data_IF_861246070094
#
_entry.id   IF_861246070094
#
_cell.length_a   1.000
_cell.length_b   1.000
_cell.length_c   1.000
_cell.angle_alpha   90.00
_cell.angle_beta   90.00
_cell.angle_gamma   90.00
#
_symmetry.space_group_name_H-M   'P 1'
#
loop_
_entity.id
_entity.type
_entity.pdbx_description
1 polymer ?
#
# COMPACT_ATOMS: atom_id res chain seq x y z
N UNK A 1 15.55 -7.32 19.02
CA UNK A 1 15.56 -7.66 20.58
C UNK A 1 16.38 -6.41 20.76
N UNK A 2 17.64 -5.41 20.71
CA UNK A 2 17.78 -4.79 21.69
C UNK A 2 17.01 -3.06 21.39
N UNK A 3 16.96 -3.04 20.19
CA UNK A 3 16.10 -1.44 19.45
C UNK A 3 14.66 -1.62 19.78
N UNK A 4 14.37 -2.70 20.27
CA UNK A 4 12.57 -2.83 20.86
C UNK A 4 12.46 -2.34 22.58
N UNK A 5 13.39 -3.07 23.21
CA UNK A 5 14.10 -2.74 24.55
C UNK A 5 14.09 -1.27 25.09
N UNK A 6 14.78 -0.13 23.75
CA UNK A 6 15.37 0.77 24.31
C UNK A 6 14.23 1.68 24.06
N UNK A 7 13.44 1.65 22.98
CA UNK A 7 12.11 2.07 22.65
C UNK A 7 11.55 2.05 24.24
N UNK A 8 11.24 0.89 24.95
CA UNK A 8 10.66 0.35 26.09
C UNK A 8 10.86 1.45 26.90
N UNK A 9 12.29 1.22 27.57
CA UNK A 9 12.59 2.03 28.50
C UNK A 9 12.76 3.29 27.98
N UNK A 10 13.06 3.90 26.84
CA UNK A 10 12.32 5.51 26.69
C UNK A 10 10.85 5.69 27.09
N UNK A 11 10.10 4.37 26.51
CA UNK A 11 8.63 5.36 27.06
C UNK A 11 8.17 5.14 28.51
N UNK A 12 8.73 4.23 29.38
CA UNK A 12 8.87 3.99 30.71
C UNK A 12 9.26 5.39 31.24
N UNK A 13 10.50 5.58 30.65
CA UNK A 13 10.92 7.27 31.27
C UNK A 13 9.84 8.55 30.93
N UNK A 14 9.40 8.49 29.69
CA UNK A 14 8.96 9.97 29.37
C UNK A 14 7.11 9.69 30.00
N UNK A 15 7.25 8.44 30.74
CA UNK A 15 5.30 8.58 31.36
C UNK A 15 5.90 8.52 32.79
N UNK A 16 7.12 8.67 33.66
CA UNK A 16 7.52 8.78 35.33
C UNK A 16 8.43 9.68 35.02
N UNK A 17 8.16 10.65 35.84
CA UNK A 17 9.20 11.37 36.34
C UNK A 17 10.53 10.75 36.47
N UNK A 18 10.85 9.56 37.37
CA UNK A 18 11.98 8.46 38.03
C UNK A 18 11.82 6.97 38.30
N UNK A 19 12.73 6.34 37.85
CA UNK A 19 12.12 4.74 38.23
C UNK A 19 13.64 4.66 38.42
N UNK A 20 13.38 3.66 39.72
CA UNK A 20 14.58 2.80 40.10
C UNK A 20 15.41 1.79 38.95
N UNK A 21 16.58 1.51 38.64
CA UNK A 21 17.37 0.90 37.90
C UNK A 21 16.86 -0.62 37.78
N UNK A 22 16.76 -0.92 39.13
CA UNK A 22 16.24 -2.40 39.77
C UNK A 22 14.69 -2.32 39.23
N UNK A 23 13.89 -1.45 39.42
CA UNK A 23 12.36 -1.23 38.63
C UNK A 23 12.52 -1.93 37.63
N UNK A 24 12.78 -0.69 36.60
CA UNK A 24 13.40 -0.95 35.17
C UNK A 24 14.26 -2.73 34.64
N UNK A 25 15.23 -2.60 35.44
CA UNK A 25 15.42 -4.31 34.86
C UNK A 25 14.76 -5.01 35.29
N UNK A 26 13.37 -5.04 36.03
CA UNK A 26 12.61 -6.20 36.25
C UNK A 26 11.29 -5.69 35.26
N UNK A 27 11.18 -4.79 35.21
CA UNK A 27 9.83 -4.50 34.17
C UNK A 27 10.36 -5.06 32.52
N UNK A 28 11.98 -4.76 32.25
CA UNK A 28 12.50 -5.00 31.22
C UNK A 28 12.95 -6.49 30.45
N UNK A 29 13.03 -7.18 31.62
CA UNK A 29 13.66 -8.76 32.07
C UNK A 29 14.94 -8.83 31.73
N UNK A 30 15.58 -7.67 32.50
CA UNK A 30 17.13 -7.60 32.08
C UNK A 30 18.24 -7.21 32.96
N UNK A 31 19.49 -7.38 33.17
CA UNK A 31 19.98 -7.29 34.34
C UNK A 31 20.00 -5.50 34.69
N UNK A 32 20.40 -4.95 35.79
CA UNK A 32 20.71 -3.79 36.37
C UNK A 32 21.79 -2.92 35.34
N UNK A 33 23.04 -3.83 35.18
CA UNK A 33 23.81 -3.54 33.98
C UNK A 33 23.06 -3.29 32.87
N UNK A 34 22.95 -4.17 32.32
CA UNK A 34 21.94 -3.87 31.30
C UNK A 34 21.31 -2.17 30.97
N UNK A 35 20.47 -2.35 31.74
CA UNK A 35 19.78 -0.89 31.91
C UNK A 35 20.79 0.39 32.00
N UNK A 36 21.80 0.49 32.93
CA UNK A 36 22.65 1.15 32.87
C UNK A 36 23.74 1.02 31.26
N UNK A 37 23.85 0.17 30.56
CA UNK A 37 24.55 0.37 29.62
C UNK A 37 23.14 0.41 28.20
N UNK A 38 21.96 0.85 28.41
CA UNK A 38 20.73 1.85 27.28
C UNK A 38 20.48 2.43 27.99
N UNK A 39 20.79 2.91 29.15
CA UNK A 39 20.96 4.83 29.48
C UNK A 39 21.90 5.20 28.78
N UNK A 40 22.98 3.98 28.43
CA UNK A 40 24.24 5.41 27.99
C UNK A 40 24.11 5.01 26.55
N UNK A 41 23.99 4.14 25.83
CA UNK A 41 23.26 3.81 24.68
C UNK A 41 22.32 5.13 24.32
N UNK A 42 21.03 5.65 24.48
CA UNK A 42 19.71 6.37 24.61
C UNK A 42 21.02 7.67 24.64
N UNK A 43 22.25 8.19 25.50
CA UNK A 43 22.74 9.46 25.80
C UNK A 43 23.45 9.55 24.76
N UNK A 44 23.96 8.62 24.44
CA UNK A 44 24.97 8.72 22.91
C UNK A 44 23.76 8.79 21.86
N UNK A 45 22.33 8.98 21.82
CA UNK A 45 21.46 8.93 20.50
C UNK A 45 21.18 10.61 20.92
N UNK A 46 21.27 11.36 22.03
CA UNK A 46 21.05 12.55 22.05
C UNK A 46 19.81 12.49 23.25
N UNK A 47 19.55 11.89 23.70
CA UNK A 47 18.51 11.67 24.96
C UNK A 47 18.80 12.10 25.78
N UNK A 48 18.75 12.96 26.76
CA UNK A 48 19.39 13.39 28.06
C UNK A 48 19.39 12.32 28.99
N UNK A 49 19.39 11.68 29.49
CA UNK A 49 18.74 10.64 30.26
C UNK A 49 20.33 10.55 31.33
N UNK A 50 19.72 10.97 32.91
CA UNK A 50 20.98 10.94 33.89
C UNK A 50 20.28 10.01 34.91
N UNK A 51 20.91 9.72 35.49
CA UNK A 51 20.98 8.19 37.16
C UNK A 51 21.31 9.55 38.22
N UNK A 52 20.73 8.96 39.41
CA UNK A 52 20.46 10.04 40.66
C UNK A 52 21.10 8.64 41.87
N UNK A 53 21.77 9.16 42.46
CA UNK A 53 22.52 8.32 43.33
C UNK A 53 21.66 8.92 44.98
N UNK A 54 21.12 7.18 45.42
CA UNK A 54 20.94 7.86 46.96
C UNK A 54 19.43 6.92 46.61
N UNK A 55 18.51 6.92 48.30
CA UNK A 55 17.65 6.35 48.44
C UNK A 55 16.32 6.67 47.80
N UNK A 56 16.46 7.63 47.12
CA UNK A 56 15.19 8.20 46.48
C UNK A 56 15.87 8.16 44.88
N UNK A 57 17.04 7.54 44.92
CA UNK A 57 17.84 7.43 43.33
C UNK A 57 17.21 7.29 42.24
N UNK A 58 17.53 7.30 41.04
CA UNK A 58 16.63 6.39 39.97
C UNK A 58 17.05 6.86 38.68
N UNK A 59 16.20 6.65 37.75
CA UNK A 59 16.92 6.88 36.11
C UNK A 59 16.12 7.87 35.74
N UNK A 60 16.06 9.19 34.97
CA UNK A 60 14.96 10.20 34.74
C UNK A 60 15.56 10.63 33.23
N UNK A 61 14.89 11.41 32.76
CA UNK A 61 15.08 11.97 31.86
C UNK A 61 14.85 13.59 31.96
N UNK A 62 15.92 14.11 32.12
CA UNK A 62 15.70 15.72 32.14
C UNK A 62 14.11 16.44 32.05
N UNK A 63 13.98 17.03 32.73
CA UNK A 63 12.48 17.60 32.86
C UNK A 63 12.37 18.69 31.45
N UNK A 64 13.85 19.28 31.05
CA UNK A 64 13.79 20.28 29.81
C UNK A 64 13.47 19.40 28.91
N UNK A 65 13.88 17.66 29.04
CA UNK A 65 13.60 17.71 27.71
C UNK A 65 12.19 16.85 27.81
N UNK A 66 11.53 17.47 26.40
CA UNK A 66 10.11 16.99 26.17
C UNK A 66 11.11 16.55 25.18
N UNK A 67 10.41 15.30 24.70
CA UNK A 67 10.71 14.28 23.05
C UNK A 67 10.64 15.74 22.22
N UNK A 68 11.88 16.00 21.48
CA UNK A 68 11.78 17.42 21.19
C UNK A 68 10.96 16.93 19.61
N UNK A 69 9.78 17.74 19.61
CA UNK A 69 9.69 18.43 18.30
C UNK A 69 10.39 18.51 17.43
N UNK A 70 11.97 18.66 17.56
CA UNK A 70 12.89 19.38 17.10
C UNK A 70 13.78 18.12 16.53
N UNK A 71 13.43 16.55 16.70
CA UNK A 71 13.94 15.76 16.16
C UNK A 71 13.55 15.31 14.62
N UNK A 72 12.28 15.70 14.46
CA UNK A 72 11.44 16.27 12.69
C UNK A 72 11.43 17.48 12.64
N UNK A 73 12.21 17.89 11.64
CA UNK A 73 11.71 19.73 10.85
C UNK A 73 9.98 19.59 10.50
N UNK A 74 10.05 21.19 10.22
CA UNK A 74 8.56 21.50 10.42
C UNK A 74 7.90 20.59 9.18
N UNK A 75 9.19 20.48 7.83
CA UNK A 75 8.60 19.21 6.48
C UNK A 75 8.22 18.21 7.25
N UNK A 76 9.03 17.74 8.04
CA UNK A 76 9.12 15.60 7.90
C UNK A 76 7.73 15.32 8.35
N UNK A 77 7.55 16.60 9.84
CA UNK A 77 5.61 16.51 10.46
C UNK A 77 5.24 17.01 9.54
N UNK A 78 4.99 17.89 8.32
CA UNK A 78 4.18 17.88 7.70
C UNK A 78 3.82 16.44 6.60
N UNK A 79 5.14 16.10 6.22
CA UNK A 79 4.95 14.59 4.99
C UNK A 79 4.62 13.71 6.00
N UNK A 80 4.66 13.76 7.34
CA UNK A 80 3.91 12.15 7.92
C UNK A 80 2.32 12.86 8.27
N UNK A 81 2.16 13.78 8.65
CA UNK A 81 0.55 14.17 8.77
C UNK A 81 0.19 13.46 6.96
N UNK A 82 0.49 14.46 6.39
CA UNK A 82 -0.06 14.30 4.97
C UNK A 82 0.08 12.63 4.71
N UNK A 83 0.70 12.25 4.78
CA UNK A 83 0.78 10.58 4.75
C UNK A 83 -0.22 10.01 5.25
N UNK A 84 -0.44 10.39 6.55
CA UNK A 84 -1.76 9.65 7.71
C UNK A 84 -2.54 9.71 7.19
N UNK A 85 -3.26 10.99 6.87
CA UNK A 85 -3.90 11.75 5.85
C UNK A 85 -4.60 10.66 4.76
N UNK A 86 -3.68 10.56 3.63
CA UNK A 86 -3.87 9.89 2.71
C UNK A 86 -4.47 8.64 3.17
N UNK A 87 -4.03 8.24 4.19
CA UNK A 87 -3.95 6.47 4.55
C UNK A 87 -5.55 6.75 5.30
N UNK A 88 -5.49 7.66 5.96
CA UNK A 88 -6.93 7.92 6.66
C UNK A 88 -8.32 7.81 5.77
N UNK A 89 -7.76 8.42 4.25
CA UNK A 89 -8.98 8.64 3.33
C UNK A 89 -9.00 7.86 2.49
N UNK A 90 -8.24 6.28 2.59
CA UNK A 90 -8.38 4.91 2.27
C UNK A 90 -9.16 4.18 3.25
N UNK A 91 -9.91 4.64 4.21
CA UNK A 91 -10.02 3.83 5.44
C UNK A 91 -9.21 3.03 5.99
N UNK A 92 -8.53 3.04 6.01
CA UNK A 92 -7.14 1.91 6.46
C UNK A 92 -6.24 2.64 8.14
N UNK A 93 -7.01 3.55 8.01
CA UNK A 93 -6.65 4.30 9.27
C UNK A 93 -7.81 4.71 9.95
N UNK A 94 -7.64 5.00 11.04
CA UNK A 94 -8.85 6.39 11.74
C UNK A 94 -8.74 7.65 11.58
N UNK A 95 -9.71 8.55 12.10
CA UNK A 95 -9.60 9.66 11.87
C UNK A 95 -9.11 10.46 13.34
N UNK A 96 -9.94 9.51 14.20
CA UNK A 96 -9.03 9.83 15.45
C UNK A 96 -7.48 9.35 15.59
N UNK A 97 -6.90 8.71 15.16
CA UNK A 97 -5.31 8.64 15.46
C UNK A 97 -4.86 9.71 14.66
N UNK A 98 -5.08 10.17 13.39
CA UNK A 98 -4.72 11.67 12.77
C UNK A 98 -4.81 12.64 13.56
N UNK A 99 -5.92 12.83 14.28
CA UNK A 99 -6.36 13.90 15.17
C UNK A 99 -5.09 13.80 16.13
N UNK A 100 -5.03 13.08 17.32
CA UNK A 100 -4.36 12.39 18.08
C UNK A 100 -2.73 13.26 17.77
N UNK A 101 -2.28 12.45 16.49
CA UNK A 101 -0.90 12.96 16.09
C UNK A 101 -1.08 14.55 15.79
N UNK A 102 -2.05 15.01 14.97
CA UNK A 102 -1.69 16.60 14.68
C UNK A 102 -2.07 16.93 15.85
N UNK A 103 -2.66 16.83 16.78
CA UNK A 103 -2.08 17.74 18.28
C UNK A 103 -1.14 17.54 18.63
N UNK A 104 -0.77 16.26 18.72
CA UNK A 104 0.78 16.10 19.03
C UNK A 104 1.84 16.55 18.70
N UNK A 105 2.14 16.84 16.99
CA UNK A 105 2.65 17.76 16.34
C UNK A 105 2.65 19.04 16.61
N UNK A 106 1.42 19.04 17.01
CA UNK A 106 0.79 20.98 16.88
C UNK A 106 1.19 21.65 15.92
N UNK A 107 0.77 20.86 14.69
CA UNK A 107 0.87 21.45 13.48
C UNK A 107 -0.82 21.08 13.31
N UNK A 108 -1.56 22.01 12.26
CA UNK A 108 -2.59 21.81 11.17
C UNK A 108 -1.89 20.99 10.04
N UNK A 109 -2.30 20.06 9.91
CA UNK A 109 -2.16 19.49 8.23
C UNK A 109 -2.55 20.66 7.66
N UNK A 110 -0.89 20.84 6.26
CA UNK A 110 -1.83 21.78 5.52
C UNK A 110 -2.61 20.96 4.31
N UNK A 111 -3.49 21.44 4.31
CA UNK A 111 -4.58 20.98 3.43
C UNK A 111 -3.92 21.00 1.54
N UNK A 112 -2.68 20.78 1.25
CA UNK A 112 -1.83 20.89 0.33
C UNK A 112 -2.16 19.99 -0.65
N UNK A 113 -2.31 18.49 -0.27
CA UNK A 113 -2.89 17.46 -1.17
C UNK A 113 -3.83 16.71 -0.46
N UNK A 114 -5.36 16.14 -0.92
CA UNK A 114 -6.31 15.56 -0.61
C UNK A 114 -6.27 14.13 -1.71
N UNK A 115 -6.03 12.94 -1.52
CA UNK A 115 -6.33 11.81 -1.57
C UNK A 115 -7.30 11.17 -1.72
N UNK A 116 -8.21 11.26 -2.65
CA UNK A 116 -9.30 10.78 -3.23
C UNK A 116 -9.77 9.43 -3.18
N UNK A 117 -9.29 8.65 -2.85
CA UNK A 117 -9.81 6.78 -3.08
C UNK A 117 -11.05 6.70 -3.21
N UNK A 118 -12.07 7.43 -3.76
CA UNK A 118 -13.78 7.47 -3.43
C UNK A 118 -13.83 6.27 -4.29
N UNK A 119 -14.38 4.92 -3.89
CA UNK A 119 -15.23 4.11 -4.47
C UNK A 119 -16.75 4.73 -4.57
N UNK A 120 -17.16 5.06 -5.65
CA UNK A 120 -18.60 5.33 -6.37
C UNK A 120 -19.37 4.62 -5.54
N UNK A 121 -19.36 3.32 -5.43
CA UNK A 121 -19.83 1.99 -4.84
C UNK A 121 -19.75 1.78 -3.20
N UNK A 122 -19.19 2.70 -2.16
CA UNK A 122 -18.83 2.85 -0.89
C UNK A 122 -17.79 1.37 -0.50
N UNK A 123 -18.11 0.04 -1.58
CA UNK A 123 -18.34 -1.36 -1.07
C UNK A 123 -16.80 -1.59 -0.34
N UNK A 124 -15.78 -0.41 -0.86
CA UNK A 124 -14.66 -0.66 -0.45
C UNK A 124 -14.16 0.01 0.94
N UNK A 125 -14.85 0.56 1.91
CA UNK A 125 -14.67 1.64 3.05
C UNK A 125 -14.97 -0.34 4.17
N UNK A 126 -15.73 -0.60 3.95
CA UNK A 126 -15.69 -2.30 4.66
C UNK A 126 -15.01 -3.12 4.71
N UNK A 127 -14.34 -3.34 3.45
CA UNK A 127 -13.35 -4.23 3.15
C UNK A 127 -12.10 -4.15 3.96
N UNK A 128 -11.11 -3.09 3.68
CA UNK A 128 -10.00 -2.90 4.01
C UNK A 128 -9.76 -2.67 5.36
N UNK A 129 -10.37 -2.46 6.11
CA UNK A 129 -10.54 -3.15 7.72
C UNK A 129 -9.71 -4.42 8.32
N UNK A 130 -10.90 -5.26 7.23
CA UNK A 130 -10.94 -6.94 7.65
C UNK A 130 -9.37 -7.12 6.95
N UNK A 131 -9.41 -6.55 5.73
CA UNK A 131 -8.04 -6.96 4.95
C UNK A 131 -6.57 -6.47 5.75
N UNK A 132 -6.71 -5.46 6.66
CA UNK A 132 -5.38 -4.91 7.26
C UNK A 132 -5.62 -6.06 8.14
N UNK A 133 -6.22 -6.22 9.51
CA UNK A 133 -6.61 -7.22 10.40
C UNK A 133 -6.32 -8.87 9.82
N UNK A 134 -6.53 -9.39 9.04
CA UNK A 134 -6.16 -10.42 8.63
C UNK A 134 -4.61 -10.58 7.86
N UNK A 135 -4.32 -9.35 7.07
CA UNK A 135 -2.72 -9.22 6.57
C UNK A 135 -1.95 -9.26 8.36
N UNK A 136 -2.45 -8.22 9.00
CA UNK A 136 -1.30 -8.10 9.92
C UNK A 136 -0.86 -9.22 11.00
N UNK A 137 -2.58 -10.15 10.99
CA UNK A 137 -2.82 -10.97 12.61
C UNK A 137 -2.02 -12.42 11.62
N UNK A 138 -2.10 -12.41 10.41
CA UNK A 138 -2.03 -13.70 9.33
C UNK A 138 -2.75 -14.51 9.49
N UNK A 139 -4.23 -14.23 9.33
CA UNK A 139 -5.19 -15.07 9.35
C UNK A 139 -5.87 -15.28 7.99
N UNK A 140 -6.21 -16.83 7.55
CA UNK A 140 -6.64 -16.92 6.19
C UNK A 140 -7.79 -16.56 5.91
N UNK A 141 -8.15 -15.95 5.08
CA UNK A 141 -9.50 -15.60 4.10
C UNK A 141 -10.05 -16.29 3.25
N UNK A 142 -11.59 -16.28 2.79
CA UNK A 142 -11.98 -16.47 1.79
C UNK A 142 -12.96 -15.94 1.18
N UNK A 143 -12.96 -15.82 -0.06
CA UNK A 143 -13.98 -15.07 -0.73
C UNK A 143 -14.13 -15.67 -1.79
N UNK A 144 -15.11 -15.10 -2.72
CA UNK A 144 -15.57 -15.28 -3.91
C UNK A 144 -14.81 -14.55 -4.80
N UNK A 145 -14.25 -15.11 -6.19
CA UNK A 145 -13.44 -14.13 -6.95
C UNK A 145 -14.18 -14.34 -8.77
N UNK A 146 -14.58 -13.06 -8.82
CA UNK A 146 -14.49 -12.84 -10.68
C UNK A 146 -13.33 -12.78 -11.10
N UNK A 147 -12.97 -13.71 -12.16
CA UNK A 147 -12.04 -13.53 -13.05
C UNK A 147 -12.28 -12.55 -14.26
N UNK A 148 -11.19 -12.05 -14.98
CA UNK A 148 -11.37 -11.33 -16.16
C UNK A 148 -12.31 -12.13 -17.50
N UNK A 149 -12.37 -13.23 -17.21
CA UNK A 149 -13.33 -14.55 -18.19
C UNK A 149 -14.76 -13.72 -17.45
N UNK A 150 -15.09 -13.39 -16.22
CA UNK A 150 -16.48 -13.45 -16.12
C UNK A 150 -17.09 -14.73 -15.15
N UNK A 151 -15.87 -15.56 -14.40
CA UNK A 151 -15.93 -16.69 -13.86
C UNK A 151 -16.25 -16.48 -12.85
N UNK A 152 -17.09 -17.08 -11.58
CA UNK A 152 -16.77 -16.65 -10.56
C UNK A 152 -16.23 -18.16 -9.70
N UNK A 153 -15.47 -18.08 -8.94
CA UNK A 153 -15.39 -18.96 -8.41
C UNK A 153 -14.56 -18.85 -6.60
N UNK A 154 -14.41 -19.52 -5.53
CA UNK A 154 -14.37 -19.48 -4.21
C UNK A 154 -12.74 -19.30 -4.03
N UNK A 155 -12.09 -18.67 -3.68
CA UNK A 155 -10.82 -18.79 -3.01
C UNK A 155 -10.58 -18.70 -1.59
N UNK A 156 -9.64 -19.74 -0.94
CA UNK A 156 -8.80 -19.24 0.09
C UNK A 156 -7.65 -18.89 0.29
N UNK A 157 -7.03 -17.89 0.69
CA UNK A 157 -6.07 -17.62 0.75
C UNK A 157 -5.42 -17.10 1.65
N UNK A 158 -3.83 -16.92 1.79
CA UNK A 158 -3.24 -15.99 2.89
C UNK A 158 -3.10 -14.80 2.64
N UNK A 159 -3.51 -13.44 2.94
CA UNK A 159 -3.25 -12.54 2.58
C UNK A 159 -2.02 -12.00 3.26
N UNK A 160 -0.81 -11.16 2.02
CA UNK A 160 0.24 -10.84 2.57
C UNK A 160 0.17 -9.31 2.49
N UNK A 161 0.13 -8.47 1.49
CA UNK A 161 -0.11 -7.28 1.12
C UNK A 161 -1.59 -7.16 0.33
N UNK A 162 -1.41 -5.52 0.62
CA UNK A 162 -2.64 -4.56 -0.39
C UNK A 162 -1.70 -3.18 -1.02
N UNK A 163 -1.88 -3.62 -2.68
CA UNK A 163 -1.21 -2.60 -3.57
C UNK A 163 -2.53 -1.97 -4.13
N UNK A 164 -1.85 -0.43 -4.20
CA UNK A 164 -2.92 0.58 -5.06
C UNK A 164 -1.90 0.50 -6.30
N UNK A 165 -2.05 0.37 -6.97
CA UNK A 165 -1.46 0.51 -8.71
C UNK A 165 -2.61 0.53 -9.67
N UNK A 166 -1.95 1.76 -10.41
CA UNK A 166 -3.29 2.05 -11.70
C UNK A 166 -4.39 2.26 -11.78
N UNK A 167 -5.03 2.83 -10.68
CA UNK A 167 -5.92 3.59 -9.96
C UNK A 167 -6.74 2.34 -9.38
N UNK A 168 -6.32 1.51 -8.89
CA UNK A 168 -6.90 -0.17 -8.52
C UNK A 168 -6.18 -0.62 -7.10
N UNK A 169 -6.75 -0.71 -6.30
CA UNK A 169 -6.36 -1.65 -4.86
C UNK A 169 -6.42 -3.05 -5.37
N UNK A 170 -5.16 -3.93 -4.88
CA UNK A 170 -4.94 -5.68 -5.47
C UNK A 170 -4.72 -6.06 -4.00
N UNK A 171 -5.01 -6.89 -3.72
CA UNK A 171 -4.84 -7.99 -2.53
C UNK A 171 -4.00 -8.89 -3.52
N UNK A 172 -1.99 -8.89 -2.95
CA UNK A 172 -1.40 -10.16 -3.38
C UNK A 172 -1.58 -10.94 -1.81
N UNK A 173 -1.37 -12.21 -2.61
CA UNK A 173 -2.39 -13.22 -1.40
C UNK A 173 -1.19 -14.86 -1.83
N UNK A 174 -1.13 -15.65 -1.36
CA UNK A 174 -0.97 -16.72 -1.55
C UNK A 174 -2.06 -17.59 -1.60
N UNK A 175 -2.47 -18.49 -2.78
CA UNK A 175 -4.06 -19.14 -3.13
C UNK A 175 -3.94 -20.14 -2.78
N UNK A 176 -4.56 -20.83 -1.82
CA UNK A 176 -4.47 -22.47 -1.25
C UNK A 176 -4.65 -22.95 -2.36
N UNK A 177 -5.75 -23.08 -2.99
CA UNK A 177 -5.93 -23.84 -4.17
C UNK A 177 -4.79 -24.18 -5.38
N UNK A 178 -4.47 -22.58 -5.56
CA UNK A 178 -3.50 -22.83 -6.98
C UNK A 178 -1.60 -23.03 -6.13
N UNK A 179 -1.71 -23.11 -4.68
CA UNK A 179 -0.13 -23.41 -4.11
C UNK A 179 0.59 -22.70 -4.75
N UNK A 180 -0.19 -21.19 -5.21
CA UNK A 180 1.12 -19.72 -5.38
C UNK A 180 0.75 -18.46 -5.48
N UNK A 181 1.63 -17.61 -5.40
CA UNK A 181 1.05 -16.31 -4.74
C UNK A 181 0.25 -15.98 -6.29
N UNK A 182 -0.69 -14.70 -5.90
CA UNK A 182 -1.60 -14.27 -6.68
C UNK A 182 -2.21 -12.89 -6.42
N UNK A 183 -2.38 -12.03 -7.47
CA UNK A 183 -2.93 -11.13 -7.40
C UNK A 183 -4.60 -10.66 -7.19
N UNK A 184 -5.13 -10.32 -6.84
CA UNK A 184 -6.67 -10.32 -6.22
C UNK A 184 -7.33 -8.62 -6.57
N UNK A 185 -7.89 -8.15 -7.65
CA UNK A 185 -8.43 -7.09 -7.47
C UNK A 185 -9.37 -6.67 -7.04
N UNK A 186 -9.76 -5.97 -5.96
CA UNK A 186 -10.67 -5.97 -4.76
C UNK A 186 -12.11 -5.29 -5.24
N UNK A 187 -12.56 -4.83 -6.45
CA UNK A 187 -13.40 -4.40 -6.91
C UNK A 187 -14.36 -6.12 -7.45
N UNK A 188 -13.19 -7.36 -7.72
CA UNK A 188 -13.88 -8.30 -7.81
C UNK A 188 -13.87 -9.34 -6.71
N UNK A 189 -13.64 -8.86 -5.50
CA UNK A 189 -14.19 -10.22 -4.49
C UNK A 189 -15.39 -9.53 -4.03
N UNK A 190 -16.21 -11.11 -3.52
CA UNK A 190 -17.35 -11.08 -3.15
C UNK A 190 -17.31 -11.67 -1.98
N UNK A 191 -18.21 -11.51 -1.08
CA UNK A 191 -18.30 -12.20 0.19
C UNK A 191 -17.02 -12.45 0.85
N UNK A 192 -16.61 -11.47 1.31
CA UNK A 192 -14.94 -11.38 1.55
C UNK A 192 -15.29 -12.00 3.44
N UNK A 193 -14.39 -12.83 4.21
CA UNK A 193 -14.63 -13.51 5.41
C UNK A 193 -13.50 -13.86 5.39
N UNK A 194 -13.20 -13.80 7.15
CA UNK A 194 -11.86 -14.56 7.50
C UNK A 194 -12.29 -16.08 7.97
N UNK A 195 -11.53 -17.05 7.73
CA UNK A 195 -11.90 -18.44 8.09
C UNK A 195 -10.24 -18.83 8.95
N UNK A 196 -11.05 -19.49 9.71
CA UNK A 196 -9.84 -19.91 11.08
C UNK A 196 -8.65 -21.08 10.30
N UNK A 197 -7.68 -20.96 10.66
CA UNK A 197 -6.70 -21.76 10.28
C UNK A 197 -5.36 -21.33 9.97
N UNK A 198 -4.27 -21.34 9.80
CA UNK A 198 -3.04 -20.85 10.01
C UNK A 198 -2.41 -20.62 8.81
N UNK A 199 -1.25 -20.04 8.04
CA UNK A 199 -0.30 -19.75 6.85
C UNK A 199 0.42 -21.47 6.81
N UNK A 200 0.19 -21.74 5.65
CA UNK A 200 1.07 -22.82 5.43
C UNK A 200 2.56 -22.60 5.47
N UNK A 201 3.65 -23.07 5.63
CA UNK A 201 5.02 -22.79 5.07
C UNK A 201 5.69 -22.15 4.13
N UNK A 202 4.99 -22.38 2.94
CA UNK A 202 4.98 -21.88 1.65
C UNK A 202 4.47 -20.43 1.14
N UNK A 203 3.18 -20.20 2.32
CA UNK A 203 3.03 -18.94 2.63
C UNK A 203 3.74 -18.15 3.07
N UNK A 204 4.51 -18.39 4.09
CA UNK A 204 5.23 -17.83 5.38
C UNK A 204 6.44 -17.97 4.40
N UNK A 205 6.83 -18.41 4.20
CA UNK A 205 8.13 -18.17 2.98
C UNK A 205 7.52 -16.70 1.80
N UNK A 206 6.69 -16.57 1.49
CA UNK A 206 6.00 -15.57 0.84
C UNK A 206 5.90 -14.65 1.46
N UNK A 207 6.02 -14.45 2.70
CA UNK A 207 5.89 -13.18 3.41
C UNK A 207 6.81 -12.54 3.82
N UNK A 208 7.74 -13.82 4.27
CA UNK A 208 9.30 -13.11 4.30
C UNK A 208 10.34 -12.00 3.15
N UNK A 209 9.71 -12.41 1.63
CA UNK A 209 9.94 -12.09 0.75
C UNK A 209 9.29 -10.67 0.36
N UNK A 210 10.21 -9.68 1.01
CA UNK A 210 9.86 -8.24 0.99
C UNK A 210 9.97 -8.09 -0.48
N UNK A 211 10.00 -8.84 -1.41
CA UNK A 211 10.59 -8.32 -2.94
C UNK A 211 9.11 -9.40 -3.53
N UNK A 212 8.66 -9.80 -2.74
CA UNK A 212 7.87 -10.59 -4.04
C UNK A 212 7.05 -10.42 -4.23
N UNK A 213 7.22 -9.90 -5.42
CA UNK A 213 6.24 -9.25 -6.81
C UNK A 213 5.56 -10.54 -7.88
N UNK A 214 4.66 -10.92 -8.44
CA UNK A 214 4.10 -11.51 -9.23
C UNK A 214 5.40 -11.38 -10.39
N UNK A 215 6.08 -11.74 -10.85
CA UNK A 215 6.57 -11.52 -12.21
C UNK A 215 5.42 -12.16 -12.84
N UNK A 216 5.10 -11.56 -14.14
CA UNK A 216 4.62 -12.27 -15.30
C UNK A 216 5.32 -13.08 -16.18
N UNK A 217 5.09 -14.43 -16.34
CA UNK A 217 6.13 -14.86 -17.06
C UNK A 217 5.77 -14.79 -18.56
N UNK A 218 4.58 -13.66 -18.58
CA UNK A 218 4.55 -13.28 -20.54
C UNK A 218 4.83 -12.02 -20.31
N UNK A 219 5.85 -11.94 -21.39
CA UNK A 219 6.02 -10.68 -21.98
C UNK A 219 4.82 -9.76 -21.84
N UNK A 220 5.17 -8.37 -21.87
CA UNK A 220 4.61 -7.99 -22.40
C UNK A 220 4.18 -6.94 -24.05
N UNK A 221 2.95 -6.86 -24.90
CA UNK A 221 2.78 -6.85 -25.80
C UNK A 221 3.34 -5.03 -25.96
N UNK A 222 4.08 -4.96 -26.93
CA UNK A 222 4.53 -3.97 -27.61
C UNK A 222 3.48 -3.76 -28.47
N UNK A 223 2.95 -2.37 -28.82
CA UNK A 223 1.99 -1.89 -29.68
C UNK A 223 2.03 -0.43 -29.99
N UNK A 224 1.85 0.08 -31.28
CA UNK A 224 1.91 1.58 -31.82
C UNK A 224 0.50 1.16 -32.11
N UNK A 225 -0.20 2.57 -31.19
CA UNK A 225 -1.54 2.95 -31.59
C UNK A 225 -1.17 4.45 -32.22
N UNK A 226 -2.03 4.67 -33.55
CA UNK A 226 -2.33 5.68 -34.30
C UNK A 226 -4.36 6.47 -33.14
N UNK A 227 -3.92 7.98 -32.91
CA UNK A 227 -5.08 8.13 -31.99
C UNK A 227 -4.94 9.81 -32.07
N UNK A 228 -6.06 10.03 -32.99
CA UNK A 228 -6.88 11.17 -33.22
C UNK A 228 -6.53 12.23 -32.41
N UNK A 229 -6.15 13.53 -33.09
CA UNK A 229 -5.83 14.69 -32.44
C UNK A 229 -6.67 15.15 -31.44
N UNK A 230 -8.10 15.12 -31.11
CA UNK A 230 -8.75 15.69 -30.51
C UNK A 230 -9.57 14.72 -29.29
N UNK A 231 -8.27 13.64 -28.93
CA UNK A 231 -8.35 13.01 -27.67
C UNK A 231 -7.12 13.22 -27.25
N UNK A 232 -6.46 13.97 -27.28
CA UNK A 232 -5.27 14.44 -26.46
C UNK A 232 -5.25 14.73 -24.88
N UNK A 233 -6.77 14.89 -24.32
CA UNK A 233 -7.39 14.67 -23.12
C UNK A 233 -6.61 13.87 -22.44
N UNK A 234 -7.26 12.51 -23.41
CA UNK A 234 -7.06 10.83 -22.68
C UNK A 234 -5.99 10.18 -23.35
N UNK A 235 -5.11 10.70 -24.28
CA UNK A 235 -3.57 10.29 -24.71
C UNK A 235 -2.48 10.78 -23.21
N UNK A 236 -3.02 11.65 -22.76
CA UNK A 236 -1.67 12.62 -21.78
C UNK A 236 -2.33 11.62 -20.49
N UNK A 237 -3.77 11.14 -20.42
CA UNK A 237 -3.77 10.59 -19.11
C UNK A 237 -3.65 9.12 -19.63
N UNK A 238 -3.51 8.48 -20.06
CA UNK A 238 -2.77 6.99 -20.66
C UNK A 238 -1.61 7.02 -21.03
N UNK A 239 -0.34 7.31 -21.20
CA UNK A 239 0.69 7.34 -21.67
C UNK A 239 1.42 8.45 -21.36
N UNK A 240 3.11 8.36 -21.20
CA UNK A 240 3.83 9.31 -20.85
C UNK A 240 4.39 10.07 -21.87
N UNK A 241 5.16 11.01 -21.64
CA UNK A 241 5.31 12.11 -22.77
C UNK A 241 6.46 11.33 -23.70
N UNK A 242 7.57 10.25 -23.24
CA UNK A 242 8.72 9.79 -24.04
C UNK A 242 8.17 8.84 -24.51
N UNK A 243 6.59 8.36 -24.86
CA UNK A 243 5.48 7.09 -25.43
C UNK A 243 4.96 7.72 -26.84
N UNK A 244 5.00 9.01 -26.60
CA UNK A 244 4.26 9.97 -27.43
C UNK A 244 5.15 10.17 -28.56
N UNK A 245 4.84 10.51 -30.16
CA UNK A 245 5.32 11.45 -31.02
C UNK A 245 3.71 11.88 -31.75
N UNK A 246 4.34 13.19 -32.67
CA UNK A 246 2.84 13.33 -32.94
C UNK A 246 3.04 13.24 -35.10
N UNK A 247 2.26 12.73 -35.48
CA UNK A 247 2.18 12.50 -37.12
C UNK A 247 1.81 14.00 -37.48
N UNK A 248 2.53 14.23 -39.27
CA UNK A 248 2.37 15.69 -39.45
C UNK A 248 0.43 16.31 -39.75
N UNK A 249 -0.29 15.41 -39.50
CA UNK A 249 -1.28 15.82 -39.53
C UNK A 249 -2.31 16.04 -38.02
N UNK A 250 -0.81 15.94 -36.84
CA UNK A 250 -1.22 16.16 -35.27
C UNK A 250 -2.41 15.02 -34.71
N UNK A 251 -2.23 13.60 -34.97
CA UNK A 251 -2.65 12.92 -34.75
C UNK A 251 -1.81 12.38 -33.56
N UNK A 252 -1.80 11.74 -32.95
CA UNK A 252 -0.74 11.20 -31.67
C UNK A 252 -0.75 9.66 -31.95
N UNK A 253 0.83 9.44 -32.74
CA UNK A 253 1.42 7.75 -32.19
C UNK A 253 1.80 7.79 -31.23
N UNK A 254 1.11 7.05 -30.14
CA UNK A 254 1.60 6.21 -28.94
C UNK A 254 1.98 4.79 -28.99
N UNK A 255 3.78 4.27 -28.66
CA UNK A 255 4.32 3.21 -28.49
C UNK A 255 4.14 3.31 -26.91
N UNK A 256 4.09 1.73 -26.94
CA UNK A 256 3.35 1.57 -25.08
C UNK A 256 3.68 0.07 -25.85
N UNK A 257 3.90 -0.71 -24.43
CA UNK A 257 4.44 -2.07 -23.88
C UNK A 257 3.05 -2.09 -22.67
N UNK A 258 1.89 -3.05 -22.75
CA UNK A 258 1.02 -3.60 -21.76
C UNK A 258 1.45 -5.35 -21.71
N UNK A 259 1.15 -5.46 -20.75
CA UNK A 259 0.97 -6.78 -20.26
C UNK A 259 -0.51 -7.44 -21.10
N UNK A 260 -0.55 -8.31 -21.49
CA UNK A 260 -1.28 -9.48 -22.36
C UNK A 260 -2.90 -9.80 -21.68
N UNK A 261 -3.92 -9.45 -21.99
CA UNK A 261 -5.06 -9.89 -21.41
C UNK A 261 -6.33 -9.16 -22.27
N UNK A 262 -7.56 -9.57 -22.31
CA UNK A 262 -8.51 -8.50 -22.27
C UNK A 262 -9.12 -7.66 -22.29
N UNK A 263 -8.27 -6.78 -21.58
CA UNK A 263 -8.55 -5.46 -20.88
C UNK A 263 -7.73 -4.86 -22.12
N UNK A 264 -6.34 -5.20 -22.56
CA UNK A 264 -6.12 -4.37 -23.70
C UNK A 264 -6.99 -4.07 -25.19
N UNK A 265 -7.59 -4.69 -25.49
CA UNK A 265 -8.42 -4.58 -26.03
C UNK A 265 -9.74 -4.02 -26.00
N UNK A 266 -10.03 -4.16 -24.92
CA UNK A 266 -11.19 -3.51 -23.90
C UNK A 266 -10.39 -1.75 -24.22
N UNK A 267 -9.36 -1.67 -23.54
CA UNK A 267 -8.36 -0.31 -23.52
C UNK A 267 -8.58 0.03 -24.77
N UNK A 268 -8.29 -0.64 -25.55
CA UNK A 268 -8.14 0.49 -27.31
C UNK A 268 -9.57 0.51 -27.80
N UNK A 269 -10.09 -0.18 -27.49
CA UNK A 269 -12.17 -0.15 -27.81
C UNK A 269 -12.24 1.15 -27.19
N UNK A 270 -12.04 1.25 -25.93
CA UNK A 270 -12.13 2.50 -25.08
C UNK A 270 -12.04 4.39 -25.81
N UNK A 271 -11.19 4.39 -26.52
CA UNK A 271 -11.06 5.12 -27.73
C UNK A 271 -12.32 5.72 -28.62
N UNK A 272 -13.06 3.89 -28.89
CA UNK A 272 -14.26 4.51 -29.71
C UNK A 272 -13.56 4.35 -31.53
N UNK A 273 -14.01 5.30 -32.28
CA UNK A 273 -13.76 5.39 -33.39
C UNK A 273 -11.98 6.02 -33.42
N UNK A 274 -11.61 6.75 -32.74
CA UNK A 274 -10.27 7.84 -32.57
C UNK A 274 -9.35 7.08 -32.88
N UNK A 275 -8.86 5.69 -32.16
CA UNK A 275 -7.80 5.20 -32.07
C UNK A 275 -7.82 3.78 -33.04
N UNK A 276 -6.37 3.97 -33.72
CA UNK A 276 -6.25 2.67 -34.74
C UNK A 276 -4.84 1.96 -34.41
N UNK A 277 -4.91 0.30 -34.42
CA UNK A 277 -3.53 0.10 -34.37
C UNK A 277 -2.99 -0.06 -35.45
N UNK A 278 -1.62 0.85 -34.87
CA UNK A 278 -0.58 0.38 -36.26
C UNK A 278 0.18 -0.99 -36.38
N UNK A 279 0.96 -1.50 -35.16
CA UNK A 279 1.39 -2.81 -34.96
C UNK A 279 0.89 -3.13 -33.44
N UNK A 280 1.34 -4.43 -33.43
CA UNK A 280 1.68 -5.55 -33.80
C UNK A 280 -0.14 -5.74 -34.63
N UNK A 281 -0.08 -6.50 -36.03
CA UNK A 281 -1.20 -7.38 -36.69
C UNK A 281 -1.94 -7.96 -36.14
N UNK A 282 -1.29 -8.52 -35.43
CA UNK A 282 -2.57 -9.49 -34.25
C UNK A 282 -3.07 -9.20 -33.40
N UNK A 283 -2.58 -8.22 -32.78
CA UNK A 283 -3.35 -7.62 -32.00
C UNK A 283 -4.74 -6.74 -32.59
N UNK A 284 -4.50 -6.03 -33.59
CA UNK A 284 -5.32 -5.15 -34.74
C UNK A 284 -6.28 -6.12 -35.04
N UNK A 285 -6.40 -7.36 -35.29
CA UNK A 285 -6.96 -8.42 -36.33
C UNK A 285 -7.98 -8.77 -34.82
N UNK A 286 -7.20 -8.98 -33.62
CA UNK A 286 -7.98 -8.92 -32.27
C UNK A 286 -9.21 -8.11 -31.99
N UNK A 287 -8.64 -6.94 -32.11
CA UNK A 287 -9.62 -5.82 -32.11
C UNK A 287 -10.98 -6.07 -33.22
N UNK A 288 -10.64 -5.97 -34.35
CA UNK A 288 -11.30 -6.67 -35.84
C UNK A 288 -12.62 -7.05 -35.46
N UNK A 289 -12.02 -8.48 -34.46
CA UNK A 289 -12.96 -9.72 -33.83
C UNK A 289 -13.67 -9.19 -33.16
N UNK A 290 -13.63 -8.52 -32.31
CA UNK A 290 -14.19 -7.91 -31.11
C UNK A 290 -15.44 -6.94 -31.54
N UNK A 291 -15.31 -5.89 -32.34
CA UNK A 291 -15.68 -5.07 -33.31
C UNK A 291 -16.66 -5.90 -33.91
N UNK A 292 -16.94 -6.81 -34.38
CA UNK A 292 -17.48 -7.71 -35.06
C UNK A 292 -18.89 -8.02 -34.47
N UNK A 293 -18.24 -8.57 -33.16
CA UNK A 293 -18.77 -9.18 -32.48
C UNK A 293 -20.10 -8.03 -31.74
N UNK A 294 -19.04 -6.88 -31.28
CA UNK A 294 -20.21 -5.88 -30.77
C UNK A 294 -20.99 -5.48 -31.74
N UNK A 295 -20.84 -5.23 -33.06
CA UNK A 295 -21.64 -5.22 -34.16
C UNK A 295 -22.76 -5.98 -34.45
N UNK A 296 -22.53 -7.60 -34.01
CA UNK A 296 -23.36 -8.32 -34.15
C UNK A 296 -24.07 -8.03 -33.06
N UNK A 297 -24.25 -7.62 -31.81
CA UNK A 297 -25.07 -7.33 -30.88
C UNK A 297 -26.30 -6.65 -31.26
N UNK A 298 -25.77 -5.09 -31.93
CA UNK A 298 -26.60 -4.03 -32.25
C UNK A 298 -27.65 -4.53 -34.13
N UNK A 299 -26.88 -5.11 -34.55
CA UNK A 299 -27.81 -6.25 -35.89
C UNK A 299 -29.20 -6.95 -35.28
N UNK A 300 -29.96 -6.15 -34.62
CA UNK A 300 -31.28 -6.94 -34.36
C UNK A 300 -32.09 -6.89 -35.37
#
# INVERSE_FOLDING_TARGET
MQISRLFRLLYLLLERERIPASELAQTLEVSVRTIYRDVQTLGEAGIPVYAERGRDGGIAILPTFRLNKSMLSAGEKQDMLSALQALASTGASDRETLGKLSAFFGGQSADWVRIDFADWSGTRSGMLPILKTAILNRQPLAFDYYNSSGDCAPREVCPIRLWFKSSAWYLLAYCMQRRALRTFKLTRIKRLRSIPGEFPDEALACVADETAEIQSDVPPIRFTLRIDASMAFRVYDDFEEDQLSQAENGDFIAHAAFMPGEWLISFILGYGAHAKVLEPKALADAVCRELEKMSALYKT
#
